data_IF_179196414565
#
_entry.id   IF_179196414565
#
_cell.length_a   1.000
_cell.length_b   1.000
_cell.length_c   1.000
_cell.angle_alpha   90.00
_cell.angle_beta   90.00
_cell.angle_gamma   90.00
#
_symmetry.space_group_name_H-M   'P 1'
#
loop_
_entity.id
_entity.type
_entity.pdbx_description
1 polymer ?
#
# COMPACT_ATOMS: atom_id res chain seq x y z
N UNK A 1 22.26 -4.99 3.50
CA UNK A 1 22.75 -4.08 4.57
C UNK A 1 22.48 -3.97 5.91
N UNK A 2 23.03 -3.84 6.82
CA UNK A 2 22.47 -3.64 8.10
C UNK A 2 21.34 -3.03 8.45
N UNK A 3 20.58 -2.57 9.87
CA UNK A 3 19.63 -1.54 10.12
C UNK A 3 19.93 -0.19 10.40
N UNK A 4 20.93 -0.43 11.35
CA UNK A 4 21.87 0.69 11.77
C UNK A 4 22.28 1.66 10.29
N UNK A 5 22.49 0.99 9.25
CA UNK A 5 23.32 2.08 7.75
C UNK A 5 21.83 2.09 7.23
N UNK A 6 20.85 1.52 7.31
CA UNK A 6 19.44 2.05 6.54
C UNK A 6 19.05 3.32 7.64
N UNK A 7 18.81 3.17 8.88
CA UNK A 7 18.42 4.57 9.97
C UNK A 7 19.27 5.31 9.86
N UNK A 8 20.66 5.42 10.02
CA UNK A 8 21.35 6.61 9.26
C UNK A 8 21.19 7.25 8.40
N UNK A 9 21.36 6.39 7.23
CA UNK A 9 20.51 6.98 5.41
C UNK A 9 19.57 7.95 5.81
N UNK A 10 18.59 7.19 6.26
CA UNK A 10 17.14 8.15 6.44
C UNK A 10 17.22 9.31 7.72
N UNK A 11 17.80 8.75 8.20
CA UNK A 11 17.58 10.24 9.01
C UNK A 11 18.80 11.36 8.77
N UNK A 12 19.51 11.35 8.00
CA UNK A 12 20.34 12.21 7.38
C UNK A 12 19.54 12.92 6.00
N UNK A 13 18.11 12.65 5.54
CA UNK A 13 17.69 12.78 4.54
C UNK A 13 16.98 14.32 4.77
N UNK A 14 16.62 14.78 3.76
CA UNK A 14 16.03 16.28 3.95
C UNK A 14 15.08 16.10 4.20
N UNK A 15 14.18 14.89 4.04
CA UNK A 15 12.51 14.63 4.21
C UNK A 15 12.30 13.88 5.52
N UNK A 16 13.17 13.72 6.46
CA UNK A 16 12.97 13.44 7.89
C UNK A 16 12.26 12.58 8.39
N UNK A 17 12.16 11.41 7.27
CA UNK A 17 11.46 10.38 7.56
C UNK A 17 11.51 9.53 8.97
N UNK A 18 10.90 9.18 9.76
CA UNK A 18 10.53 8.00 10.58
C UNK A 18 10.25 6.96 10.41
N UNK A 19 11.68 6.46 11.00
CA UNK A 19 11.94 4.94 10.39
C UNK A 19 11.21 4.04 11.36
N UNK A 20 10.59 2.72 11.06
CA UNK A 20 9.66 2.06 11.97
C UNK A 20 10.15 0.50 11.39
N UNK A 21 10.36 -0.08 12.56
CA UNK A 21 11.33 -1.35 12.79
C UNK A 21 9.89 -2.16 13.29
N UNK A 22 9.24 -3.34 12.38
CA UNK A 22 8.61 -4.69 12.37
C UNK A 22 8.86 -5.83 12.35
N UNK A 23 9.83 -6.65 13.07
CA UNK A 23 10.07 -7.87 13.14
C UNK A 23 11.14 -8.08 11.88
N UNK A 24 12.21 -6.86 12.49
CA UNK A 24 13.47 -6.68 11.68
C UNK A 24 13.20 -5.94 9.85
N UNK A 25 12.05 -5.68 9.65
CA UNK A 25 11.68 -5.00 8.67
C UNK A 25 11.20 -3.33 8.53
N UNK A 26 12.20 -2.98 8.13
CA UNK A 26 11.86 -1.11 8.61
C UNK A 26 11.38 -0.24 7.46
N UNK A 27 10.37 0.63 7.90
CA UNK A 27 9.33 1.20 6.83
C UNK A 27 10.11 2.65 7.11
N UNK A 28 10.60 3.02 5.96
CA UNK A 28 10.49 4.51 5.97
C UNK A 28 9.63 5.53 5.80
N UNK A 29 8.32 5.99 7.09
CA UNK A 29 7.25 6.83 6.56
C UNK A 29 7.62 8.15 7.65
N UNK A 30 6.98 9.23 7.27
CA UNK A 30 6.54 10.07 7.65
C UNK A 30 5.66 10.83 8.28
N UNK A 31 5.21 11.46 9.45
CA UNK A 31 4.66 11.71 10.15
C UNK A 31 3.90 13.01 9.19
N UNK A 32 4.54 13.68 8.72
CA UNK A 32 4.31 15.22 7.28
C UNK A 32 3.25 14.41 6.18
N UNK A 33 3.37 13.56 5.77
CA UNK A 33 2.42 12.89 4.53
C UNK A 33 1.23 12.77 5.11
N UNK A 34 0.38 13.57 4.38
CA UNK A 34 -0.95 13.73 4.54
C UNK A 34 -1.91 12.63 3.92
N UNK A 35 -1.36 12.37 2.91
CA UNK A 35 -1.39 11.02 2.32
C UNK A 35 -0.80 10.04 2.04
N UNK A 36 -1.26 8.18 1.68
CA UNK A 36 -0.47 7.53 1.34
C UNK A 36 -1.31 6.50 0.25
N UNK A 37 -1.18 6.23 -0.68
CA UNK A 37 -1.35 5.46 -1.57
C UNK A 37 -0.78 3.79 -1.83
N UNK A 38 -1.88 2.94 -1.22
CA UNK A 38 -1.06 1.61 -1.13
C UNK A 38 -2.01 1.00 -2.54
N UNK A 39 -1.20 -0.03 -3.04
CA UNK A 39 -1.90 -0.84 -4.18
C UNK A 39 -2.30 -2.38 -3.08
N UNK A 40 -4.09 -2.43 -3.52
CA UNK A 40 -4.11 -3.32 -2.81
C UNK A 40 -4.77 -4.23 -3.85
N UNK A 41 -3.72 -5.77 -4.06
CA UNK A 41 -4.49 -6.38 -5.44
C UNK A 41 -5.86 -7.62 -5.34
N UNK A 42 -5.91 -7.67 -3.73
CA UNK A 42 -6.74 -8.87 -2.83
C UNK A 42 -5.71 -10.21 -3.08
N UNK A 43 -3.93 -9.89 -2.92
CA UNK A 43 -3.61 -11.17 -2.98
C UNK A 43 -3.16 -10.49 -1.00
N UNK A 44 -2.06 -11.55 -0.67
CA UNK A 44 -1.57 -11.38 0.62
C UNK A 44 -0.32 -10.78 0.80
N UNK A 45 0.30 -10.59 0.57
CA UNK A 45 1.23 -9.67 0.74
C UNK A 45 0.99 -8.21 0.57
N UNK A 46 0.02 -7.45 -0.35
CA UNK A 46 -0.57 -6.06 -0.17
C UNK A 46 -1.73 -5.97 0.70
N UNK A 47 -2.13 -7.24 1.52
CA UNK A 47 -3.04 -6.81 2.21
C UNK A 47 -2.31 -7.08 3.87
N UNK A 48 -1.27 -7.60 3.75
CA UNK A 48 -0.32 -7.83 4.73
C UNK A 48 0.31 -5.92 5.15
N UNK A 49 1.25 -5.66 4.02
CA UNK A 49 1.75 -4.16 3.63
C UNK A 49 0.38 -3.11 4.08
N UNK A 50 -0.66 -3.39 3.86
CA UNK A 50 -2.05 -2.32 4.16
C UNK A 50 -2.01 -2.91 6.08
N UNK A 51 -2.07 -3.88 6.35
CA UNK A 51 -2.29 -3.97 7.72
C UNK A 51 -0.88 -3.10 8.28
N UNK A 52 -0.05 -3.58 7.94
CA UNK A 52 1.29 -2.90 8.60
C UNK A 52 1.12 -1.16 8.41
N UNK A 53 1.16 -0.86 7.47
CA UNK A 53 1.32 1.01 7.53
C UNK A 53 0.45 1.48 8.30
N UNK A 54 -1.40 0.57 8.29
CA UNK A 54 -1.99 1.34 9.37
C UNK A 54 -2.32 1.28 10.28
N UNK A 55 -1.38 0.33 11.36
CA UNK A 55 -0.97 -0.01 12.10
C UNK A 55 0.09 1.09 12.89
N UNK A 56 0.94 1.34 11.65
CA UNK A 56 1.93 2.08 12.20
C UNK A 56 1.04 3.80 12.51
N UNK A 57 0.29 3.61 11.49
CA UNK A 57 -0.56 5.24 11.73
C UNK A 57 -1.34 5.39 12.81
N UNK A 58 -2.16 4.35 12.96
CA UNK A 58 -2.78 4.08 14.50
C UNK A 58 -2.11 4.11 15.30
N UNK A 59 -1.40 3.43 15.65
CA UNK A 59 -0.34 3.80 16.91
C UNK A 59 0.65 4.84 16.98
N UNK A 60 0.77 5.32 15.90
CA UNK A 60 1.34 7.03 15.99
C UNK A 60 0.28 8.16 16.34
N UNK A 61 -0.98 8.27 16.07
CA UNK A 61 -1.77 8.72 15.97
C UNK A 61 -2.13 9.90 14.75
N UNK A 62 -1.29 9.27 13.95
CA UNK A 62 -0.94 10.15 12.54
C UNK A 62 -2.66 10.50 11.83
N UNK A 63 -2.45 11.76 11.31
CA UNK A 63 -3.83 12.33 10.79
C UNK A 63 -3.28 12.29 8.84
N UNK A 64 -3.22 10.51 8.62
CA UNK A 64 -2.62 10.87 7.69
C UNK A 64 -3.69 9.63 6.41
N UNK A 65 -4.06 10.29 5.51
CA UNK A 65 -5.61 9.96 4.62
C UNK A 65 -4.67 8.95 3.78
N UNK A 66 -5.70 7.23 3.40
CA UNK A 66 -5.03 6.34 3.06
C UNK A 66 -5.75 6.05 1.65
N UNK A 67 -5.49 5.90 0.61
CA UNK A 67 -5.71 5.82 -0.82
C UNK A 67 -5.25 4.29 -1.09
N UNK A 68 -6.53 4.12 -1.14
CA UNK A 68 -6.46 2.18 -1.76
C UNK A 68 -7.03 1.96 -3.04
N UNK A 69 -5.26 1.68 -3.67
CA UNK A 69 -5.86 1.84 -5.03
C UNK A 69 -5.83 0.47 -6.10
N UNK A 70 -6.98 0.00 -6.23
CA UNK A 70 -6.96 -1.25 -6.97
C UNK A 70 -7.09 -1.67 -8.40
N UNK A 71 -6.12 -2.29 -8.86
CA UNK A 71 -5.80 -2.73 -10.37
C UNK A 71 -6.91 -3.81 -10.72
N UNK A 72 -7.81 -3.10 -11.40
CA UNK A 72 -8.76 -5.06 -11.21
C UNK A 72 -8.69 -5.93 -12.76
N UNK A 73 -8.16 -6.83 -12.93
CA UNK A 73 -7.37 -7.66 -14.26
C UNK A 73 -8.51 -8.97 -14.08
N UNK A 74 -9.78 -8.72 -14.14
CA UNK A 74 -10.22 -9.74 -14.25
C UNK A 74 -11.11 -10.82 -15.53
N UNK A 75 -10.81 -10.03 -16.69
CA UNK A 75 -10.90 -10.64 -17.72
C UNK A 75 -10.22 -11.49 -17.90
N UNK A 76 -9.18 -12.34 -17.31
CA UNK A 76 -8.18 -13.39 -17.44
C UNK A 76 -8.23 -14.62 -16.09
N UNK A 77 -7.04 -14.82 -15.88
CA UNK A 77 -7.21 -15.68 -14.72
C UNK A 77 -7.08 -15.35 -12.91
N UNK A 78 -7.97 -14.51 -12.93
CA UNK A 78 -8.54 -13.38 -11.48
C UNK A 78 -9.62 -12.66 -11.57
N UNK A 79 -10.75 -13.98 -11.57
CA UNK A 79 -12.32 -13.34 -11.67
C UNK A 79 -12.44 -13.00 -10.48
N UNK A 80 -11.60 -13.59 -9.42
CA UNK A 80 -12.08 -13.18 -7.79
C UNK A 80 -11.62 -11.61 -7.51
N UNK A 81 -10.44 -10.96 -8.60
CA UNK A 81 -9.63 -10.51 -7.90
C UNK A 81 -10.26 -9.00 -7.29
N UNK A 82 -11.11 -8.38 -8.16
CA UNK A 82 -12.03 -7.05 -7.74
C UNK A 82 -12.72 -7.75 -6.23
N UNK A 83 -13.29 -8.74 -6.32
CA UNK A 83 -13.83 -9.16 -4.82
C UNK A 83 -13.02 -9.20 -3.93
N UNK A 84 -12.02 -9.45 -3.68
CA UNK A 84 -11.03 -10.30 -2.98
C UNK A 84 -10.21 -8.60 -2.50
N UNK A 85 -10.07 -7.95 -3.12
CA UNK A 85 -9.41 -6.38 -2.93
C UNK A 85 -10.40 -5.72 -2.02
N UNK A 86 -11.59 -5.75 -2.64
CA UNK A 86 -13.24 -5.10 -2.14
C UNK A 86 -13.21 -5.41 -0.35
N UNK A 87 -12.99 -6.76 -0.56
CA UNK A 87 -12.81 -7.84 1.04
C UNK A 87 -11.88 -7.27 2.07
N UNK A 88 -10.70 -7.16 1.66
CA UNK A 88 -9.49 -6.79 2.12
C UNK A 88 -9.80 -4.70 2.67
N UNK A 89 -10.14 -4.14 1.62
CA UNK A 89 -10.78 -2.75 1.59
C UNK A 89 -11.99 -2.82 2.86
N UNK A 90 -13.17 -3.18 3.18
CA UNK A 90 -13.89 -3.06 3.88
C UNK A 90 -13.17 -4.02 5.67
N UNK A 91 -12.23 -4.68 5.42
CA UNK A 91 -12.13 -5.32 6.30
C UNK A 91 -11.01 -4.20 7.25
N UNK A 92 -10.38 -3.33 6.61
CA UNK A 92 -9.19 -2.13 6.60
C UNK A 92 -10.26 -1.00 7.63
N UNK A 93 -10.86 -0.48 6.50
CA UNK A 93 -12.20 0.50 7.45
C UNK A 93 -12.59 -0.05 8.35
N UNK A 94 -12.81 -1.57 8.65
CA UNK A 94 -13.45 -1.98 10.15
C UNK A 94 -12.42 -1.84 11.07
N UNK A 95 -11.70 -2.43 10.78
CA UNK A 95 -10.45 -2.99 11.83
C UNK A 95 -9.38 -1.42 12.63
N UNK A 96 -9.19 -0.14 11.54
CA UNK A 96 -8.87 1.22 11.74
C UNK A 96 -9.80 2.24 11.33
N UNK A 97 -10.63 2.41 12.51
CA UNK A 97 -12.01 3.53 12.48
C UNK A 97 -11.31 4.52 12.39
N UNK A 98 -9.98 5.05 12.84
CA UNK A 98 -9.73 6.12 13.07
C UNK A 98 -8.96 6.93 11.70
N UNK A 99 -8.58 5.93 10.92
CA UNK A 99 -7.75 6.69 9.75
C UNK A 99 -9.31 6.61 8.31
N UNK A 100 -8.69 7.59 7.63
CA UNK A 100 -9.88 8.07 6.67
C UNK A 100 -9.35 7.52 5.22
N UNK A 101 -10.27 6.72 4.69
CA UNK A 101 -9.84 5.82 3.85
C UNK A 101 -10.38 6.21 2.58
N UNK A 102 -9.89 5.93 0.84
CA UNK A 102 -10.91 6.22 -0.21
C UNK A 102 -10.42 5.02 -0.96
N UNK A 103 -11.38 4.59 -1.75
CA UNK A 103 -10.94 3.69 -2.51
C UNK A 103 -11.02 4.11 -4.25
N UNK A 104 -9.73 3.54 -4.36
CA UNK A 104 -9.59 3.67 -5.98
C UNK A 104 -9.62 2.42 -6.95
N UNK A 105 -10.25 2.31 -7.74
CA UNK A 105 -10.31 1.00 -8.32
C UNK A 105 -10.62 1.57 -9.93
N UNK A 106 -9.24 0.99 -10.82
CA UNK A 106 -8.83 0.92 -11.87
C UNK A 106 -9.05 -0.35 -13.08
N UNK A 107 -9.26 -0.42 -14.03
CA UNK A 107 -9.80 -1.66 -14.79
C UNK A 107 -8.61 -1.28 -15.68
N UNK A 108 -8.19 -2.58 -16.09
CA UNK A 108 -6.91 -2.64 -16.72
C UNK A 108 -7.62 -3.26 -17.84
N UNK A 109 -7.70 -3.04 -19.16
CA UNK A 109 -7.92 -3.62 -20.28
C UNK A 109 -7.02 -4.58 -20.81
N UNK A 110 -7.00 -5.40 -21.56
CA UNK A 110 -6.54 -5.76 -22.07
C UNK A 110 -5.08 -5.80 -22.79
N UNK A 111 -5.62 -4.84 -23.75
CA UNK A 111 -4.89 -4.48 -24.90
C UNK A 111 -4.06 -3.55 -24.64
N UNK A 112 -4.48 -2.96 -23.46
CA UNK A 112 -3.22 -1.67 -22.95
C UNK A 112 -2.22 -2.68 -21.95
N UNK A 113 -2.32 -3.59 -21.65
CA UNK A 113 -1.47 -4.10 -20.73
C UNK A 113 -0.85 -5.19 -21.67
N UNK A 114 -1.28 -5.49 -22.39
CA UNK A 114 -0.31 -6.71 -23.42
C UNK A 114 -0.13 -6.22 -25.03
N UNK A 115 -0.70 -5.43 -25.72
CA UNK A 115 -0.55 -4.76 -26.64
C UNK A 115 0.47 -4.50 -27.19
N UNK A 116 1.04 -3.04 -26.14
CA UNK A 116 2.24 -2.46 -26.61
C UNK A 116 3.23 -3.22 -26.45
N UNK A 117 3.45 -3.99 -24.85
CA UNK A 117 4.26 -4.90 -24.47
C UNK A 117 4.76 -5.83 -25.12
N UNK A 118 4.14 -6.62 -25.63
CA UNK A 118 4.22 -7.90 -27.13
C UNK A 118 5.19 -7.15 -28.08
N UNK A 119 4.62 -5.75 -28.37
CA UNK A 119 5.14 -5.03 -29.89
C UNK A 119 6.64 -4.33 -29.16
N UNK A 120 6.80 -4.94 -27.98
CA UNK A 120 8.17 -3.63 -27.80
C UNK A 120 9.24 -4.84 -27.29
N UNK A 121 8.45 -6.69 -26.71
CA UNK A 121 9.62 -7.41 -26.92
C UNK A 121 10.36 -7.89 -28.22
#
# INVERSE_FOLDING_TARGET
>A
MSNDVIKSVYQNSLYQKILHEIDGVIFPLSDQWKRIGISVSGGLDSALMSVLLCSIITQNLWLTKVHIISNIRCWKTRPWQRQNSLDVYNWLIKSFPNIEFQRHENFIAPDLEWGPKVLTL
#
